data_IF_331209261431
#
_entry.id   IF_331209261431
#
_cell.length_a   1.000
_cell.length_b   1.000
_cell.length_c   1.000
_cell.angle_alpha   90.00
_cell.angle_beta   90.00
_cell.angle_gamma   90.00
#
_symmetry.space_group_name_H-M   'P 1'
#
loop_
_entity.id
_entity.type
_entity.pdbx_description
1 polymer ?
#
# COMPACT_ATOMS: atom_id res chain seq x y z
N UNK A 1 -15.85 9.61 8.60
CA UNK A 1 -14.62 8.32 8.13
C UNK A 1 -14.36 8.41 6.56
N UNK A 2 -15.39 8.41 6.07
CA UNK A 2 -14.78 8.23 4.44
C UNK A 2 -13.81 9.94 4.10
N UNK A 3 -14.51 10.82 4.52
CA UNK A 3 -13.69 12.25 4.36
C UNK A 3 -12.33 12.10 4.68
N UNK A 4 -11.54 11.25 5.37
CA UNK A 4 -10.38 10.94 5.80
C UNK A 4 -9.27 10.47 4.85
N UNK A 5 -10.26 9.80 4.13
CA UNK A 5 -10.16 8.97 2.60
C UNK A 5 -10.02 9.80 1.69
N UNK A 6 -11.22 10.48 1.63
CA UNK A 6 -11.05 11.28 -0.01
C UNK A 6 -10.00 12.66 0.29
N UNK A 7 -9.22 12.94 1.12
CA UNK A 7 -8.88 14.21 0.85
C UNK A 7 -7.06 13.58 1.86
N UNK A 8 -6.06 13.36 0.98
CA UNK A 8 -4.84 12.89 1.89
C UNK A 8 -3.74 13.77 0.67
N UNK A 9 -2.56 13.41 2.00
CA UNK A 9 -1.40 14.04 1.80
C UNK A 9 -0.63 12.73 1.30
N UNK A 10 0.41 12.48 0.27
CA UNK A 10 1.18 11.32 -0.15
C UNK A 10 2.38 12.09 0.10
N UNK A 11 3.41 11.20 0.80
CA UNK A 11 4.62 11.39 0.80
C UNK A 11 5.48 10.73 -0.56
N UNK A 12 6.78 10.68 -1.03
CA UNK A 12 7.56 9.99 -1.47
C UNK A 12 8.06 9.09 -1.15
N UNK A 13 8.25 7.50 -1.31
CA UNK A 13 9.15 7.00 -1.14
C UNK A 13 10.36 6.48 -2.20
N UNK A 14 11.20 5.77 -1.78
CA UNK A 14 12.27 5.55 -2.97
C UNK A 14 12.05 4.13 -3.66
N UNK A 15 12.92 4.61 -4.46
CA UNK A 15 12.54 3.36 -5.95
C UNK A 15 13.44 1.65 -4.96
N UNK A 16 12.34 1.13 -4.99
CA UNK A 16 12.70 -0.33 -4.36
C UNK A 16 13.59 -1.04 -5.28
N UNK A 17 14.18 -0.64 -6.00
CA UNK A 17 14.60 -1.61 -7.48
C UNK A 17 16.38 -1.17 -6.91
N UNK A 18 16.58 0.01 -6.88
CA UNK A 18 17.84 0.30 -6.60
C UNK A 18 17.94 -0.20 -5.00
N UNK A 19 16.98 -0.28 -4.11
CA UNK A 19 17.51 -0.81 -3.02
C UNK A 19 17.95 -2.16 -2.96
N UNK A 20 16.85 -2.70 -4.05
CA UNK A 20 16.96 -4.51 -3.86
C UNK A 20 18.10 -4.24 -4.29
N UNK A 21 18.91 -3.95 -5.50
CA UNK A 21 20.19 -3.95 -6.28
C UNK A 21 21.27 -3.40 -4.86
N UNK A 22 21.53 -2.54 -4.51
CA UNK A 22 22.05 -2.35 -3.42
C UNK A 22 23.08 -2.98 -2.13
N UNK A 23 21.42 -3.59 -1.46
CA UNK A 23 21.31 -4.47 -0.49
C UNK A 23 21.30 -6.07 -1.12
N UNK A 24 21.66 -6.55 -2.32
CA UNK A 24 21.38 -7.75 -2.57
C UNK A 24 20.19 -8.79 -2.18
N UNK A 25 19.09 -7.99 -2.05
CA UNK A 25 17.68 -8.74 -1.45
C UNK A 25 16.54 -8.61 -2.76
N UNK A 26 15.55 -9.25 -2.90
CA UNK A 26 14.32 -9.12 -3.51
C UNK A 26 13.86 -7.63 -3.20
N UNK A 27 13.21 -7.32 -4.32
CA UNK A 27 12.30 -5.92 -4.37
C UNK A 27 11.73 -5.40 -3.52
N UNK A 28 11.78 -4.41 -1.97
CA UNK A 28 10.43 -4.23 -1.61
C UNK A 28 9.54 -3.52 -2.00
N UNK A 29 8.32 -3.17 -1.28
CA UNK A 29 6.85 -3.27 -2.61
C UNK A 29 7.42 -1.65 -2.67
N UNK A 30 6.49 -1.20 -3.81
CA UNK A 30 5.95 -0.09 -4.30
C UNK A 30 4.48 0.50 -4.21
N UNK A 31 4.42 -0.19 -3.51
CA UNK A 31 2.50 0.04 -2.67
C UNK A 31 2.71 0.83 -1.12
N UNK A 32 3.55 1.54 -0.75
CA UNK A 32 3.88 2.29 0.13
C UNK A 32 2.34 3.26 0.05
N UNK A 33 1.75 4.12 -0.52
CA UNK A 33 0.67 4.81 -0.36
C UNK A 33 -0.74 4.27 -0.91
N UNK A 34 -1.42 3.85 0.57
CA UNK A 34 -2.62 3.26 -0.04
C UNK A 34 -3.80 4.41 0.28
N UNK A 35 -4.78 4.53 -0.66
CA UNK A 35 -5.74 5.23 -0.81
C UNK A 35 -6.58 5.14 0.17
N UNK A 36 -6.93 3.87 0.77
CA UNK A 36 -8.11 3.52 1.34
C UNK A 36 -9.60 3.42 0.31
N UNK A 37 -9.62 3.31 -1.01
CA UNK A 37 -10.38 3.38 -2.33
C UNK A 37 -9.98 2.37 -3.25
N UNK A 38 -11.62 1.75 -3.44
CA UNK A 38 -10.96 0.82 -4.24
C UNK A 38 -12.69 1.24 -5.39
N UNK A 39 -12.39 0.72 -6.78
CA UNK A 39 -12.75 0.89 -7.71
C UNK A 39 -13.35 0.00 -8.56
N UNK A 40 -14.09 -0.28 -9.34
CA UNK A 40 -14.79 -1.46 -10.37
C UNK A 40 -14.38 -1.24 -11.84
N UNK A 41 -13.94 -2.04 -12.69
CA UNK A 41 -13.97 -1.80 -14.21
C UNK A 41 -14.58 -1.00 -15.07
N UNK A 42 -14.04 0.24 -15.99
CA UNK A 42 -15.06 0.86 -16.45
C UNK A 42 -15.86 1.80 -15.34
N UNK A 43 -15.29 2.05 -14.26
CA UNK A 43 -15.41 3.56 -13.06
C UNK A 43 -15.20 4.57 -13.68
N UNK A 44 -15.60 5.89 -14.16
CA UNK A 44 -15.04 6.83 -14.18
C UNK A 44 -14.83 7.41 -12.80
N UNK A 45 -13.24 7.71 -12.69
CA UNK A 45 -12.99 8.44 -11.73
C UNK A 45 -12.46 9.67 -11.99
N UNK A 46 -12.55 11.21 -10.91
CA UNK A 46 -11.77 12.11 -11.11
C UNK A 46 -11.18 11.80 -9.45
N UNK A 47 -9.91 12.50 -10.28
CA UNK A 47 -8.84 12.61 -8.95
C UNK A 47 -8.13 14.06 -9.36
N UNK A 48 -8.29 14.94 -8.30
CA UNK A 48 -7.76 16.27 -7.93
C UNK A 48 -6.77 16.19 -7.62
N UNK A 49 -5.65 16.74 -8.35
CA UNK A 49 -4.03 16.61 -7.73
C UNK A 49 -3.72 17.98 -7.12
N UNK A 50 -2.85 18.14 -6.55
CA UNK A 50 -2.26 19.62 -6.25
C UNK A 50 -0.96 19.78 -6.84
N UNK A 51 -0.40 20.94 -5.99
CA UNK A 51 1.14 20.43 -6.97
C UNK A 51 1.62 19.79 -7.08
N UNK A 52 2.33 18.92 -7.49
CA UNK A 52 3.58 17.99 -7.65
C UNK A 52 4.99 18.37 -7.86
N UNK A 53 5.20 19.43 -7.15
CA UNK A 53 6.81 20.01 -6.93
C UNK A 53 7.83 19.15 -8.37
N UNK A 54 6.84 19.35 -9.71
CA UNK A 54 7.29 18.64 -10.85
C UNK A 54 8.09 17.14 -10.62
N UNK A 55 7.69 16.62 -9.73
CA UNK A 55 7.76 15.16 -9.72
C UNK A 55 6.36 14.66 -10.33
N UNK A 56 6.74 13.14 -10.95
CA UNK A 56 6.01 12.34 -12.06
C UNK A 56 4.83 11.50 -10.56
N UNK A 57 3.63 11.57 -10.82
CA UNK A 57 2.90 10.87 -10.35
C UNK A 57 2.24 9.78 -10.74
N UNK A 58 1.71 8.50 -10.45
CA UNK A 58 0.79 7.80 -10.51
C UNK A 58 0.02 7.20 -9.61
N UNK A 59 -1.47 7.24 -10.21
CA UNK A 59 -2.38 6.34 -9.43
C UNK A 59 -2.01 4.80 -10.18
N UNK A 60 -2.00 3.53 -9.13
CA UNK A 60 -2.58 2.40 -9.63
C UNK A 60 -3.49 1.79 -9.27
N UNK A 61 -3.89 0.88 -10.12
CA UNK A 61 -5.00 -0.12 -9.49
C UNK A 61 -4.42 -1.51 -8.90
N UNK A 62 -4.32 -2.21 -8.02
CA UNK A 62 -4.24 -3.46 -7.71
C UNK A 62 -5.04 -4.21 -8.22
N UNK A 63 -5.64 -5.34 -8.66
CA UNK A 63 -6.32 -6.03 -9.00
C UNK A 63 -7.16 -7.10 -7.65
N UNK A 64 -7.95 -6.96 -8.17
CA UNK A 64 -9.02 -8.13 -7.03
C UNK A 64 -8.54 -10.19 -7.09
N UNK A 65 -7.54 -9.96 -8.49
CA UNK A 65 -7.34 -11.65 -9.04
C UNK A 65 -6.94 -12.17 -7.37
N UNK A 66 -7.00 -13.11 -7.31
CA UNK A 66 -6.72 -14.38 -6.13
C UNK A 66 -5.74 -15.41 -6.57
N UNK A 67 -4.46 -15.28 -5.60
CA UNK A 67 -4.07 -16.64 -5.88
C UNK A 67 -4.56 -17.51 -6.37
N UNK A 68 -5.18 -18.51 -7.14
CA UNK A 68 -5.42 -19.86 -7.65
C UNK A 68 -4.08 -21.01 -8.20
N UNK A 69 -4.50 -21.71 -7.39
CA UNK A 69 -3.47 -22.78 -7.94
C UNK A 69 -4.24 -23.51 -9.05
N UNK A 70 -3.71 -24.09 -10.00
CA UNK A 70 -4.63 -24.31 -11.18
C UNK A 70 -4.42 -26.08 -10.80
N UNK A 71 -5.68 -26.44 -11.26
CA UNK A 71 -5.92 -27.85 -11.30
C UNK A 71 -4.31 -28.79 -11.28
N UNK A 72 -3.81 -28.31 -12.22
CA UNK A 72 -2.19 -29.12 -12.58
C UNK A 72 -1.22 -28.50 -11.22
N UNK A 73 -1.50 -28.29 -9.99
CA UNK A 73 -0.63 -27.47 -8.68
C UNK A 73 0.17 -25.98 -9.08
N UNK A 74 0.17 -25.81 -10.33
CA UNK A 74 0.76 -24.27 -11.15
C UNK A 74 0.35 -23.28 -9.92
N UNK A 75 1.54 -22.54 -9.22
CA UNK A 75 1.22 -21.23 -8.76
C UNK A 75 1.16 -20.35 -10.11
N UNK A 76 0.12 -19.81 -9.66
CA UNK A 76 -0.25 -18.28 -9.59
C UNK A 76 -0.09 -17.13 -9.43
N UNK A 77 0.61 -16.51 -9.47
CA UNK A 77 1.46 -15.27 -8.33
C UNK A 77 0.48 -14.43 -8.83
N UNK A 78 -0.24 -13.90 -7.75
CA UNK A 78 -1.10 -12.76 -8.04
C UNK A 78 -0.76 -11.19 -8.55
N UNK A 79 -1.04 -11.11 -9.45
CA UNK A 79 -0.71 -9.63 -9.57
C UNK A 79 -0.71 -8.57 -8.82
N UNK A 80 0.11 -8.32 -8.45
CA UNK A 80 0.56 -7.25 -7.28
C UNK A 80 0.48 -5.91 -7.93
N UNK A 81 0.60 -6.11 -9.62
CA UNK A 81 0.80 -5.11 -10.36
C UNK A 81 -0.94 -4.80 -10.89
N UNK A 82 -1.01 -3.80 -11.11
CA UNK A 82 -2.32 -3.23 -12.07
C UNK A 82 -2.54 -1.98 -13.12
N UNK A 83 -2.51 -2.09 -13.38
CA UNK A 83 -2.92 -0.50 -14.80
C UNK A 83 -2.59 0.69 -13.96
N UNK A 84 -1.50 1.38 -14.52
CA UNK A 84 -1.15 2.75 -13.88
C UNK A 84 -1.49 3.70 -14.80
N UNK A 85 -2.27 5.03 -14.14
CA UNK A 85 -2.42 5.97 -14.91
C UNK A 85 -1.58 7.20 -13.95
N UNK A 86 -1.13 7.88 -14.87
CA UNK A 86 -0.19 9.46 -14.96
C UNK A 86 -1.15 10.24 -14.84
N UNK A 87 -0.66 10.72 -13.24
CA UNK A 87 -1.74 12.08 -13.05
C UNK A 87 -0.92 13.55 -13.33
N UNK A 88 -1.86 14.04 -13.42
CA UNK A 88 -1.51 15.92 -13.58
C UNK A 88 -1.65 16.76 -12.75
N UNK A 89 -1.18 17.87 -12.08
CA UNK A 89 -1.82 18.78 -11.41
C UNK A 89 -3.17 19.26 -11.74
N UNK A 90 -4.35 19.18 -10.98
CA UNK A 90 -5.41 19.84 -11.60
C UNK A 90 -6.16 18.68 -11.63
N UNK A 91 -7.38 18.64 -12.13
CA UNK A 91 -8.28 17.22 -12.71
C UNK A 91 -7.84 16.43 -13.81
N UNK A 92 -7.92 15.21 -13.06
CA UNK A 92 -8.01 14.06 -13.71
C UNK A 92 -8.74 13.04 -14.03
N UNK A 93 -9.40 13.11 -15.13
CA UNK A 93 -10.46 11.91 -15.53
C UNK A 93 -10.06 10.65 -16.14
N UNK A 94 -10.34 9.55 -15.16
CA UNK A 94 -10.14 7.85 -15.15
C UNK A 94 -10.71 6.91 -15.89
N UNK A 95 -10.86 6.34 -16.45
CA UNK A 95 -11.63 5.26 -16.50
C UNK A 95 -11.18 4.17 -16.25
N UNK A 96 -11.35 3.34 -14.96
CA UNK A 96 -10.84 2.41 -15.08
C UNK A 96 -10.74 0.86 -15.27
N UNK A 97 -9.56 0.19 -16.00
CA UNK A 97 -9.21 -0.81 -16.71
C UNK A 97 -9.37 -1.91 -15.69
N UNK A 98 -9.76 -2.23 -14.49
CA UNK A 98 -9.77 -3.44 -13.94
C UNK A 98 -10.21 -3.13 -12.58
N UNK A 99 -11.01 -4.07 -11.80
CA UNK A 99 -11.68 -3.96 -10.03
C UNK A 99 -10.42 -3.92 -9.29
N UNK A 100 -9.95 -3.59 -8.52
CA UNK A 100 -9.33 -3.03 -6.96
C UNK A 100 -9.05 -2.15 -6.71
N UNK A 101 -7.69 -2.25 -5.35
CA UNK A 101 -7.66 -1.03 -4.60
C UNK A 101 -6.87 -0.02 -5.67
N UNK A 102 -7.07 1.18 -4.95
CA UNK A 102 -5.81 2.38 -5.61
C UNK A 102 -4.98 2.93 -4.76
N UNK A 103 -3.85 3.13 -5.13
CA UNK A 103 -2.59 3.21 -4.45
C UNK A 103 -2.11 4.33 -5.06
N UNK A 104 -1.42 5.57 -4.72
CA UNK A 104 -0.28 6.39 -5.16
C UNK A 104 1.12 6.23 -5.61
N UNK A 105 1.11 5.85 -6.77
CA UNK A 105 2.97 5.83 -6.78
C UNK A 105 3.74 7.38 -6.93
N UNK A 106 4.37 7.52 -5.54
CA UNK A 106 5.56 8.70 -5.44
C UNK A 106 6.65 8.23 -5.47
N UNK A 107 7.19 7.96 -6.94
CA UNK A 107 9.02 7.26 -5.99
C UNK A 107 9.65 8.15 -6.87
N UNK A 108 10.47 8.63 -5.72
CA UNK A 108 11.94 9.71 -6.63
C UNK A 108 12.50 9.46 -5.31
N UNK A 109 14.13 10.57 -5.23
CA UNK A 109 14.85 10.50 -4.24
C UNK A 109 14.03 11.00 -3.22
N UNK A 110 13.94 10.71 -2.00
CA UNK A 110 13.74 11.82 -1.02
C UNK A 110 14.28 12.27 -0.10
N UNK A 111 15.47 12.58 -0.65
CA UNK A 111 16.52 13.75 0.23
C UNK A 111 16.41 14.80 -0.52
N UNK A 112 15.71 14.67 -2.03
CA UNK A 112 15.19 15.85 -2.58
C UNK A 112 14.24 16.58 -2.45
N UNK A 113 14.86 17.90 -2.34
CA UNK A 113 14.23 19.50 -1.64
C UNK A 113 12.93 19.41 -2.53
N UNK A 114 12.90 18.90 -3.75
CA UNK A 114 11.50 18.95 -3.95
C UNK A 114 10.44 17.85 -4.08
N UNK A 115 11.01 16.79 -3.26
CA UNK A 115 9.93 15.72 -3.32
C UNK A 115 8.87 16.01 -1.39
N UNK A 116 8.24 16.82 -1.92
CA UNK A 116 7.62 17.63 -0.94
C UNK A 116 6.14 16.67 -0.89
N UNK A 117 5.47 16.59 0.42
CA UNK A 117 3.76 15.72 0.02
C UNK A 117 2.87 16.68 -0.72
N UNK A 118 2.00 15.73 -1.59
CA UNK A 118 1.74 16.17 -2.55
C UNK A 118 0.21 15.53 -1.97
N UNK A 119 -0.82 17.26 -2.01
CA UNK A 119 -2.06 16.45 -1.67
C UNK A 119 -2.93 15.92 -2.80
N UNK A 120 -3.73 15.21 -2.78
CA UNK A 120 -5.38 14.37 -3.89
C UNK A 120 -6.26 14.16 -2.96
N UNK A 121 -6.82 14.58 -4.21
CA UNK A 121 -8.47 14.76 -3.67
C UNK A 121 -9.44 13.82 -4.59
N UNK A 122 -9.41 12.75 -4.18
CA UNK A 122 -10.82 11.73 -4.91
C UNK A 122 -12.26 11.83 -4.38
N UNK A 123 -12.84 12.90 -5.21
CA UNK A 123 -14.30 13.61 -4.34
C UNK A 123 -15.57 12.51 -4.27
N UNK A 124 -16.81 12.91 -3.68
CA UNK A 124 -17.48 11.59 -3.38
C UNK A 124 -18.42 11.64 -4.94
N UNK A 125 -18.43 10.18 -5.04
CA UNK A 125 -18.63 9.39 -6.21
C UNK A 125 -17.93 9.19 -7.33
N UNK A 126 -16.35 9.42 -7.14
CA UNK A 126 -15.37 8.46 -7.39
C UNK A 126 -14.85 7.42 -6.59
N UNK A 127 -15.22 6.44 -7.18
CA UNK A 127 -14.86 4.95 -6.35
C UNK A 127 -15.36 4.87 -4.42
N UNK A 128 -15.42 3.70 -4.40
CA UNK A 128 -15.39 3.32 -2.75
C UNK A 128 -14.65 3.44 -1.96
N UNK A 129 -14.78 3.99 -0.91
CA UNK A 129 -13.94 4.21 0.57
C UNK A 129 -13.80 2.41 1.26
N UNK A 130 -13.04 2.13 1.11
CA UNK A 130 -13.18 1.25 1.96
C UNK A 130 -11.86 1.50 3.53
N UNK A 131 -10.86 2.28 3.13
CA UNK A 131 -10.25 2.81 4.38
C UNK A 131 -8.87 1.84 4.34
N UNK A 132 -7.81 2.57 5.23
CA UNK A 132 -6.87 1.62 5.56
C UNK A 132 -6.60 1.84 7.15
N UNK A 133 -5.82 1.01 7.84
CA UNK A 133 -4.91 1.40 8.93
C UNK A 133 -3.70 2.07 8.35
N UNK A 134 -3.25 2.91 9.06
CA UNK A 134 -1.91 3.40 9.70
C UNK A 134 -1.64 3.85 10.43
N UNK A 135 -0.43 3.60 11.37
CA UNK A 135 0.13 3.38 12.45
C UNK A 135 0.54 5.21 12.69
N UNK A 136 1.13 5.70 11.68
CA UNK A 136 1.09 7.50 12.35
C UNK A 136 -0.25 8.26 12.56
N UNK A 137 -1.13 7.55 11.72
CA UNK A 137 -2.62 8.58 11.45
C UNK A 137 -3.39 8.12 12.82
N UNK A 138 -3.52 7.11 12.75
CA UNK A 138 -4.65 6.60 13.61
C UNK A 138 -4.14 5.52 15.13
N UNK A 139 -2.93 5.43 15.35
CA UNK A 139 -2.33 5.16 16.94
C UNK A 139 -2.99 4.57 17.22
N UNK A 140 -3.52 3.60 17.49
CA UNK A 140 -4.56 2.83 18.69
C UNK A 140 -5.65 1.55 17.95
N UNK A 141 -5.52 0.50 19.17
CA UNK A 141 -6.38 -0.79 18.64
C UNK A 141 -7.84 -0.25 18.40
N UNK A 142 -8.41 0.60 18.97
CA UNK A 142 -9.76 0.89 19.04
C UNK A 142 -9.78 1.07 17.55
N UNK A 143 -9.36 2.58 16.93
CA UNK A 143 -9.12 3.04 15.70
C UNK A 143 -8.88 1.64 14.46
N UNK A 144 -7.86 0.89 14.56
CA UNK A 144 -7.92 -0.25 13.98
C UNK A 144 -9.10 -0.82 13.95
N UNK A 145 -9.97 -0.92 15.02
CA UNK A 145 -10.89 -2.13 14.62
C UNK A 145 -12.57 -1.24 13.77
N UNK A 146 -12.36 0.33 14.84
CA UNK A 146 -13.19 1.09 14.03
C UNK A 146 -12.91 0.61 12.56
N UNK A 147 -12.43 1.02 11.68
CA UNK A 147 -11.78 1.09 10.13
C UNK A 147 -12.04 -0.26 9.85
N UNK A 148 -11.46 -1.49 10.51
CA UNK A 148 -11.46 -2.63 9.85
C UNK A 148 -12.86 -3.34 9.70
N UNK A 149 -14.23 -2.69 10.63
CA UNK A 149 -15.58 -2.96 10.66
C UNK A 149 -15.98 -2.44 9.62
N UNK A 150 -15.74 -1.10 9.01
CA UNK A 150 -16.12 -0.14 7.96
C UNK A 150 -15.70 -0.91 7.08
N UNK A 151 -14.76 -1.45 6.85
CA UNK A 151 -14.26 -1.93 5.41
C UNK A 151 -14.77 -2.65 4.38
N UNK A 152 -14.94 -2.15 3.08
CA UNK A 152 -15.68 -2.88 2.12
C UNK A 152 -14.98 -3.40 1.12
N UNK A 153 -13.96 -3.31 0.68
CA UNK A 153 -12.89 -4.00 -0.01
C UNK A 153 -12.61 -5.74 0.51
N UNK A 154 -12.04 -6.51 -0.60
CA UNK A 154 -11.64 -7.95 0.21
C UNK A 154 -10.78 -7.77 1.00
N UNK A 155 -9.81 -7.20 0.65
CA UNK A 155 -8.56 -6.90 1.18
C UNK A 155 -8.37 -5.55 1.80
N UNK A 156 -8.04 -5.45 3.22
CA UNK A 156 -7.47 -4.26 3.84
C UNK A 156 -6.02 -4.14 3.84
N UNK A 157 -5.61 -2.68 4.12
CA UNK A 157 -4.11 -2.29 4.22
C UNK A 157 -3.58 -2.07 5.16
N UNK A 158 -3.03 -2.38 6.12
CA UNK A 158 -2.66 -1.76 7.65
C UNK A 158 -1.22 -1.57 7.77
N UNK A 159 -0.61 -0.49 7.26
CA UNK A 159 0.58 -0.04 7.53
C UNK A 159 1.43 0.70 8.77
N UNK A 160 2.31 -0.31 9.38
CA UNK A 160 3.17 -0.01 10.44
C UNK A 160 4.36 1.13 9.88
N UNK A 161 5.70 0.89 11.06
CA UNK A 161 6.46 1.72 10.82
C UNK A 161 7.63 0.80 9.58
N UNK A 162 7.60 -0.32 9.74
CA UNK A 162 8.55 -0.85 8.77
C UNK A 162 8.00 -1.92 8.09
N UNK A 163 6.74 -2.41 8.31
CA UNK A 163 5.79 -3.73 7.60
C UNK A 163 4.65 -3.13 7.12
N UNK A 164 4.05 -3.37 6.10
CA UNK A 164 2.99 -3.29 5.36
C UNK A 164 1.84 -4.54 5.76
N UNK A 165 0.54 -4.66 5.59
CA UNK A 165 0.14 -6.12 5.74
C UNK A 165 -0.74 -5.69 4.78
N UNK A 166 -1.29 -6.60 3.53
CA UNK A 166 -2.58 -6.67 2.73
C UNK A 166 -3.27 -7.68 2.43
N UNK A 167 -4.38 -8.05 3.58
CA UNK A 167 -4.57 -9.25 4.18
C UNK A 167 -6.10 -9.34 3.43
N UNK A 168 -6.54 -10.10 3.79
CA UNK A 168 -8.44 -10.76 3.71
C UNK A 168 -8.74 -10.13 4.41
N UNK A 169 -9.67 -8.79 4.27
CA UNK A 169 -10.21 -8.45 5.21
C UNK A 169 -11.14 -9.59 6.26
N UNK A 170 -12.11 -10.37 5.79
CA UNK A 170 -13.13 -11.23 6.61
C UNK A 170 -11.88 -12.45 7.19
N UNK A 171 -10.76 -12.36 7.47
CA UNK A 171 -9.62 -13.28 7.98
C UNK A 171 -9.19 -12.19 9.03
N UNK A 172 -9.05 -10.78 8.45
CA UNK A 172 -8.30 -9.82 9.80
C UNK A 172 -9.52 -9.85 10.73
N UNK A 173 -10.97 -10.06 10.30
CA UNK A 173 -11.85 -9.89 11.38
C UNK A 173 -12.58 -10.63 12.11
N UNK A 174 -12.18 -12.18 11.31
CA UNK A 174 -11.72 -13.18 12.27
C UNK A 174 -10.72 -13.47 13.38
N UNK A 175 -9.70 -12.98 13.11
CA UNK A 175 -8.21 -13.24 13.46
C UNK A 175 -7.68 -12.24 14.69
N UNK A 176 -7.41 -11.02 14.32
CA UNK A 176 -7.25 -9.98 14.69
C UNK A 176 -8.31 -8.91 14.71
N UNK A 177 -9.22 -9.04 15.00
CA UNK A 177 -10.59 -7.51 14.80
C UNK A 177 -10.06 -6.68 16.05
N UNK A 178 -9.33 -6.89 17.02
CA UNK A 178 -9.28 -5.62 18.03
C UNK A 178 -8.05 -5.45 18.00
N UNK A 179 -6.90 -6.14 17.83
CA UNK A 179 -5.28 -5.85 18.44
C UNK A 179 -4.63 -6.08 17.01
N UNK A 180 -3.61 -4.97 16.78
CA UNK A 180 -2.93 -5.07 15.54
C UNK A 180 -1.84 -4.20 16.07
N UNK A 181 -1.96 -3.57 16.92
CA UNK A 181 -0.60 -2.92 17.17
C UNK A 181 0.64 -4.13 17.84
N UNK A 182 0.34 -4.49 19.04
CA UNK A 182 1.47 -5.60 19.25
C UNK A 182 2.12 -6.55 17.89
N UNK A 183 1.05 -6.70 17.22
CA UNK A 183 1.65 -7.28 15.76
C UNK A 183 2.13 -6.67 14.79
N UNK A 184 1.91 -5.65 14.79
CA UNK A 184 2.92 -4.69 14.15
C UNK A 184 4.00 -4.27 14.77
N UNK A 185 4.15 -4.12 16.05
CA UNK A 185 5.64 -4.25 17.13
C UNK A 185 6.48 -5.33 17.13
N UNK A 186 5.98 -6.26 16.93
CA UNK A 186 6.56 -7.38 16.86
C UNK A 186 7.56 -7.76 15.34
N UNK A 187 6.52 -7.48 14.44
CA UNK A 187 7.07 -7.24 13.38
C UNK A 187 8.02 -6.01 12.42
N UNK A 188 7.82 -4.87 13.39
CA UNK A 188 8.82 -4.04 13.35
C UNK A 188 10.18 -4.34 13.84
N UNK A 189 10.25 -4.70 15.12
CA UNK A 189 11.34 -5.28 15.75
C UNK A 189 11.88 -6.57 14.82
N UNK A 190 11.08 -7.40 14.73
CA UNK A 190 11.41 -7.99 13.34
C UNK A 190 12.55 -7.55 11.98
N UNK A 191 11.75 -7.11 11.45
CA UNK A 191 12.33 -6.20 10.20
C UNK A 191 13.69 -5.46 10.89
N UNK A 192 13.78 -4.47 12.20
CA UNK A 192 14.94 -4.33 12.72
C UNK A 192 16.18 -5.14 12.71
N UNK A 193 15.73 -5.93 13.27
CA UNK A 193 17.08 -7.30 13.56
C UNK A 193 17.12 -7.90 12.18
N UNK A 194 16.65 -8.26 10.96
CA UNK A 194 16.68 -8.21 9.60
C UNK A 194 18.20 -7.34 9.63
N UNK A 195 17.60 -6.34 9.44
CA UNK A 195 18.59 -4.84 9.07
C UNK A 195 19.87 -4.42 9.95
N UNK A 196 19.76 -5.10 11.18
CA UNK A 196 20.92 -4.98 11.69
C UNK A 196 21.76 -6.43 11.42
N UNK A 197 21.28 -7.12 11.06
CA UNK A 197 22.16 -8.19 10.86
C UNK A 197 22.72 -8.29 9.21
N UNK A 198 22.06 -7.42 8.32
CA UNK A 198 22.37 -7.35 7.09
C UNK A 198 23.45 -5.79 7.42
N UNK A 199 23.24 -5.34 8.11
CA UNK A 199 24.52 -4.22 8.70
C UNK A 199 23.61 -2.58 7.74
N UNK A 200 22.70 -2.80 7.62
CA UNK A 200 21.78 -1.59 6.92
C UNK A 200 21.10 -0.67 7.53
N UNK A 201 21.33 -1.42 9.19
CA UNK A 201 21.12 0.07 10.42
C UNK A 201 21.07 1.51 10.33
N UNK A 202 22.44 1.80 10.29
CA UNK A 202 22.75 2.73 9.28
C UNK A 202 22.61 3.11 8.51
N UNK A 203 21.42 2.95 7.38
CA UNK A 203 20.89 3.21 6.18
C UNK A 203 19.99 4.43 7.00
N UNK A 204 20.18 5.70 6.50
CA UNK A 204 19.30 6.61 7.10
C UNK A 204 17.88 6.64 6.73
N UNK A 205 16.40 6.58 7.73
CA UNK A 205 15.39 6.34 7.14
C UNK A 205 15.65 7.47 6.03
N UNK A 206 15.93 8.94 5.95
CA UNK A 206 16.24 9.62 4.46
C UNK A 206 16.65 9.03 3.33
N UNK A 207 16.94 7.82 3.58
CA UNK A 207 17.29 7.32 2.12
C UNK A 207 16.50 6.33 1.68
N UNK A 208 15.99 5.71 2.57
CA UNK A 208 15.21 4.33 2.39
C UNK A 208 13.99 4.48 3.09
N UNK A 209 12.41 4.55 3.01
CA UNK A 209 11.31 4.51 3.42
C UNK A 209 10.46 3.67 3.51
N UNK A 210 10.72 2.32 2.40
CA UNK A 210 9.97 1.66 1.88
C UNK A 210 9.19 0.38 2.87
N UNK A 211 8.66 0.26 2.89
CA UNK A 211 7.55 -1.08 3.69
C UNK A 211 8.25 -2.21 3.15
N UNK A 212 8.43 -3.14 3.88
CA UNK A 212 8.22 -4.56 3.47
C UNK A 212 6.52 -4.99 3.64
N UNK A 213 6.02 -5.35 2.49
CA UNK A 213 4.66 -6.09 1.84
C UNK A 213 4.61 -7.62 2.78
N UNK A 214 4.05 -7.71 3.63
CA UNK A 214 3.22 -9.19 3.66
C UNK A 214 1.68 -9.26 3.37
N UNK A 215 1.73 -10.06 2.47
CA UNK A 215 0.47 -10.72 1.77
C UNK A 215 0.02 -11.64 2.08
N UNK A 216 -1.93 -12.03 2.18
CA UNK A 216 -2.31 -13.07 2.55
C UNK A 216 -2.49 -13.85 1.15
N UNK A 217 -2.01 -14.49 0.56
CA UNK A 217 -2.54 -15.70 -0.32
C UNK A 217 -3.89 -16.11 -0.03
N UNK A 218 -4.97 -16.29 -1.01
CA UNK A 218 -6.14 -17.76 -0.16
C UNK A 218 -5.41 -18.87 -0.17
N UNK A 219 -5.18 -19.23 0.33
CA UNK A 219 -4.86 -20.55 0.81
C UNK A 219 -4.00 -20.90 2.43
N UNK A 220 -3.51 -21.75 2.89
CA UNK A 220 -2.87 -21.87 4.12
C UNK A 220 -1.27 -21.94 4.07
N UNK A 221 -0.66 -21.26 3.04
CA UNK A 221 0.49 -21.27 2.59
C UNK A 221 0.92 -19.48 3.00
N UNK A 222 2.08 -19.10 4.03
CA UNK A 222 2.99 -18.25 3.78
C UNK A 222 3.69 -18.82 2.92
N UNK A 223 4.10 -18.17 1.99
CA UNK A 223 5.22 -18.28 0.91
C UNK A 223 6.28 -17.32 1.55
N UNK A 224 7.59 -17.80 2.04
CA UNK A 224 9.09 -17.13 1.91
C UNK A 224 9.65 -18.05 0.76
N UNK A 225 9.40 -17.68 -0.51
CA UNK A 225 10.12 -18.09 -1.39
C UNK A 225 11.08 -17.38 -1.90
N UNK A 226 12.21 -17.62 -2.24
CA UNK A 226 13.42 -17.31 -3.43
C UNK A 226 12.73 -17.35 -4.86
N UNK A 227 12.46 -16.47 -5.29
CA UNK A 227 12.92 -16.32 -7.19
C UNK A 227 13.17 -15.30 -7.57
#
# INVERSE_FOLDING_TARGET
WEKDFRIQEYKAYSNNEDWATKLRIKKYTDLDNPTGIHVKKNDELIVLVGDTHGQTIYLQCIGEETTSYTEDHEYVQPSWTGPTYSLKPGINKLTMQNDGQLFIKYITDITSSNALPIKIHIPLGSGKVTGYFDVEKHKTDEKYAELLSKATHKYFCVRGDRIMFYFHTDKMREVVQRKIMPTLNFWNDIIKWEQELMGIENIQPSQMNNHILAISPEGSYMWGGER
#
